data_IF_907362859982
#
_entry.id   IF_907362859982
#
_cell.length_a   1.000
_cell.length_b   1.000
_cell.length_c   1.000
_cell.angle_alpha   90.00
_cell.angle_beta   90.00
_cell.angle_gamma   90.00
#
_symmetry.space_group_name_H-M   'P 1'
#
loop_
_entity.id
_entity.type
_entity.pdbx_description
1 polymer ?
#
# COMPACT_ATOMS: atom_id res chain seq x y z
N UNK A 1 -15.13 16.41 14.37
CA UNK A 1 -15.11 15.99 13.01
C UNK A 1 -13.63 15.54 12.85
N UNK A 2 -13.24 16.10 13.21
CA UNK A 2 -11.52 15.11 13.23
C UNK A 2 -11.69 13.96 13.46
N UNK A 3 -11.97 12.79 14.11
CA UNK A 3 -11.66 11.86 14.54
C UNK A 3 -12.41 10.73 13.16
N UNK A 4 -13.16 11.53 12.63
CA UNK A 4 -13.52 10.57 11.37
C UNK A 4 -12.64 10.55 10.30
N UNK A 5 -12.13 11.47 9.73
CA UNK A 5 -11.43 12.07 8.83
C UNK A 5 -10.18 11.19 9.22
N UNK A 6 -9.58 11.24 10.27
CA UNK A 6 -8.47 10.17 10.73
C UNK A 6 -8.64 8.75 10.77
N UNK A 7 -9.47 8.43 11.18
CA UNK A 7 -9.81 7.34 10.77
C UNK A 7 -10.43 6.44 9.19
N UNK A 8 -10.97 7.56 8.95
CA UNK A 8 -11.14 7.07 6.86
C UNK A 8 -9.54 7.06 6.46
N UNK A 9 -8.65 8.35 6.60
CA UNK A 9 -7.47 8.68 5.79
C UNK A 9 -6.40 7.26 6.48
N UNK A 10 -6.84 6.63 7.45
CA UNK A 10 -6.05 5.73 8.15
C UNK A 10 -7.02 4.11 7.19
N UNK A 11 -8.09 3.81 7.13
CA UNK A 11 -8.52 3.14 6.15
C UNK A 11 -8.47 3.25 4.75
N UNK A 12 -8.14 4.22 4.49
CA UNK A 12 -7.31 4.66 2.73
C UNK A 12 -5.64 4.06 2.66
N UNK A 13 -5.12 4.53 3.67
CA UNK A 13 -3.72 4.04 3.61
C UNK A 13 -3.52 2.49 4.15
N UNK A 14 -4.30 1.98 4.38
CA UNK A 14 -4.18 0.69 5.01
C UNK A 14 -4.61 -0.13 3.81
N UNK A 15 -5.98 0.14 2.98
CA UNK A 15 -5.78 -0.33 1.63
C UNK A 15 -4.87 0.08 0.43
N UNK A 16 -4.74 1.18 0.31
CA UNK A 16 -3.13 1.28 -0.49
C UNK A 16 -2.36 0.39 -0.13
N UNK A 17 -1.98 -0.18 1.20
CA UNK A 17 -0.53 -0.88 1.69
C UNK A 17 -1.25 -2.27 1.44
N UNK A 18 -2.38 -2.99 2.04
CA UNK A 18 -2.71 -3.95 1.38
C UNK A 18 -2.78 -4.41 -0.19
N UNK A 19 -3.49 -3.52 -1.10
CA UNK A 19 -2.86 -3.51 -2.34
C UNK A 19 -1.74 -3.61 -3.18
N UNK A 20 -0.70 -2.93 -2.34
CA UNK A 20 0.32 -3.07 -2.88
C UNK A 20 1.14 -4.32 -2.20
N UNK A 21 0.83 -4.89 -0.56
CA UNK A 21 1.24 -6.28 -0.70
C UNK A 21 0.63 -7.23 -1.29
N UNK A 22 -0.48 -7.11 -1.95
CA UNK A 22 -1.05 -8.15 -3.08
C UNK A 22 -0.28 -8.34 -4.50
N UNK A 23 0.29 -7.12 -4.42
CA UNK A 23 0.58 -6.79 -5.78
C UNK A 23 2.36 -7.42 -5.94
N UNK A 24 2.43 -6.97 -4.16
CA UNK A 24 4.33 -7.61 -3.77
C UNK A 24 3.72 -8.88 -4.65
N UNK A 25 3.12 -9.77 -3.59
CA UNK A 25 3.18 -11.10 -3.47
C UNK A 25 2.53 -12.12 -4.38
N UNK A 26 1.58 -11.53 -4.93
CA UNK A 26 0.57 -12.15 -6.66
C UNK A 26 1.26 -11.89 -7.70
N UNK A 27 2.43 -10.71 -7.94
CA UNK A 27 2.42 -9.80 -8.82
C UNK A 27 1.57 -8.69 -10.16
N UNK A 28 0.92 -8.97 -9.65
CA UNK A 28 -0.88 -8.45 -10.30
C UNK A 28 -0.58 -7.05 -9.65
N UNK A 29 -1.19 -6.56 -10.05
CA UNK A 29 -0.80 -4.90 -10.38
C UNK A 29 -2.48 -4.69 -10.78
N UNK A 30 -3.51 -3.87 -9.69
CA UNK A 30 -4.83 -3.38 -10.11
C UNK A 30 -4.63 -2.97 -12.01
N UNK A 31 -5.53 -2.85 -12.82
CA UNK A 31 -5.25 -2.92 -13.83
C UNK A 31 -5.57 -1.10 -14.41
N UNK A 32 -4.82 -0.33 -14.18
CA UNK A 32 -4.89 1.32 -13.99
C UNK A 32 -5.06 1.43 -15.49
N UNK A 33 -4.99 0.65 -16.44
CA UNK A 33 -4.83 1.43 -17.66
C UNK A 33 -6.33 1.27 -18.44
N UNK A 34 -7.54 0.99 -17.41
CA UNK A 34 -9.01 0.60 -17.97
C UNK A 34 -9.43 1.94 -17.45
N UNK A 35 -9.22 2.70 -17.05
CA UNK A 35 -9.51 4.27 -15.88
C UNK A 35 -8.79 5.24 -17.33
N UNK A 36 -10.06 5.08 -17.99
CA UNK A 36 -10.46 6.32 -19.00
C UNK A 36 -9.98 7.73 -18.74
N UNK A 37 -10.03 7.97 -17.44
CA UNK A 37 -10.13 9.52 -17.11
C UNK A 37 -8.51 9.26 -16.64
N UNK A 38 -7.53 10.50 -16.95
CA UNK A 38 -6.07 10.34 -16.94
C UNK A 38 -6.02 10.76 -15.47
N UNK A 39 -6.93 12.00 -14.97
CA UNK A 39 -6.63 12.70 -13.80
C UNK A 39 -7.10 11.73 -12.46
N UNK A 40 -8.16 10.96 -13.05
CA UNK A 40 -8.24 9.70 -12.26
C UNK A 40 -7.34 8.41 -12.20
N UNK A 41 -6.42 8.36 -12.84
CA UNK A 41 -5.91 7.09 -13.40
C UNK A 41 -4.26 7.81 -12.18
N UNK A 42 -4.00 9.28 -12.76
CA UNK A 42 -2.49 9.84 -11.67
C UNK A 42 -2.85 9.61 -10.49
N UNK A 43 -4.08 10.18 -10.00
CA UNK A 43 -4.60 10.14 -8.90
C UNK A 43 -4.23 8.65 -8.01
N UNK A 44 -4.61 8.00 -8.46
CA UNK A 44 -5.02 5.98 -7.82
C UNK A 44 -3.36 5.74 -8.18
N UNK A 45 -2.25 6.38 -9.37
CA UNK A 45 -1.17 5.97 -8.99
C UNK A 45 -0.35 6.80 -8.33
N UNK A 46 -0.55 7.81 -7.65
CA UNK A 46 -0.18 8.86 -6.51
C UNK A 46 -0.35 7.33 -5.17
N UNK A 47 -1.65 7.24 -5.16
CA UNK A 47 -2.44 6.79 -4.15
C UNK A 47 -1.55 5.44 -4.02
N UNK A 48 -2.01 4.35 -4.87
CA UNK A 48 -0.88 2.95 -4.99
C UNK A 48 0.64 3.55 -4.64
N UNK A 49 1.31 4.36 -5.16
CA UNK A 49 3.08 4.41 -4.83
C UNK A 49 3.00 5.30 -3.25
N UNK A 50 2.28 5.94 -2.50
CA UNK A 50 2.11 5.65 -1.11
C UNK A 50 2.27 4.52 -0.56
N UNK A 51 1.29 3.32 -0.75
CA UNK A 51 0.87 2.71 -0.36
C UNK A 51 2.10 1.32 -0.69
N UNK A 52 2.91 1.17 -1.90
CA UNK A 52 3.94 0.67 -1.88
C UNK A 52 5.01 1.52 -1.04
N UNK A 53 5.08 2.68 -0.93
CA UNK A 53 6.51 3.49 -0.11
C UNK A 53 6.11 2.84 1.32
N UNK A 54 5.10 2.48 1.82
CA UNK A 54 4.95 2.18 3.10
C UNK A 54 4.99 1.00 3.50
N UNK A 55 4.62 -0.08 2.45
CA UNK A 55 4.75 -1.23 2.82
C UNK A 55 6.20 -1.85 2.76
N UNK A 56 7.19 -1.08 1.84
CA UNK A 56 8.51 -1.08 1.92
C UNK A 56 9.43 -1.11 3.10
N UNK A 57 9.03 -0.01 3.65
CA UNK A 57 8.94 0.96 5.21
C UNK A 57 8.96 -0.11 6.12
N UNK A 58 7.77 -0.94 6.12
CA UNK A 58 7.04 -1.77 7.03
C UNK A 58 7.98 -3.20 6.85
N UNK A 59 8.41 -3.42 5.41
CA UNK A 59 8.85 -4.74 5.08
C UNK A 59 10.90 -4.16 5.68
N UNK A 60 11.03 -3.57 5.71
CA UNK A 60 12.92 -2.83 5.84
C UNK A 60 12.43 -3.01 7.21
N UNK A 61 11.53 -2.41 7.80
CA UNK A 61 11.57 -2.25 9.82
C UNK A 61 11.53 -3.89 10.20
N UNK A 62 10.17 -4.90 9.37
CA UNK A 62 10.61 -6.12 9.99
C UNK A 62 11.82 -6.97 9.03
N UNK A 63 12.61 -6.60 8.52
CA UNK A 63 13.91 -7.19 8.24
C UNK A 63 14.74 -6.91 9.14
N UNK A 64 15.17 -5.61 9.73
CA UNK A 64 16.19 -5.06 10.52
C UNK A 64 15.51 -4.89 11.84
N UNK A 65 14.53 -5.55 12.39
CA UNK A 65 14.16 -5.41 13.83
C UNK A 65 14.41 -6.98 14.72
N UNK A 66 14.88 -6.44 15.53
CA UNK A 66 15.49 -7.93 16.74
C UNK A 66 14.13 -8.42 16.79
N UNK A 67 13.17 -8.13 16.51
CA UNK A 67 11.79 -8.98 17.19
C UNK A 67 11.02 -9.84 16.07
N UNK A 68 11.52 -9.64 14.50
CA UNK A 68 11.20 -10.58 13.75
C UNK A 68 12.30 -11.17 13.32
N UNK A 69 11.75 -12.73 13.47
CA UNK A 69 12.66 -13.99 13.00
C UNK A 69 12.27 -14.07 11.86
N UNK A 70 13.20 -14.94 10.67
CA UNK A 70 12.99 -15.16 9.45
C UNK A 70 12.79 -16.37 9.83
N UNK A 71 11.23 -16.78 9.77
CA UNK A 71 10.84 -18.51 10.09
C UNK A 71 11.12 -18.65 8.58
N UNK A 72 12.43 -19.49 8.93
CA UNK A 72 12.26 -19.99 7.58
C UNK A 72 12.34 -21.62 7.92
N UNK A 73 11.36 -22.64 7.06
CA UNK A 73 11.34 -24.03 7.46
C UNK A 73 13.10 -24.53 6.78
#
# INVERSE_FOLDING_TARGET
MFNRLTRLAIDLLAISTILAGVKRSTGFAPNLLGIQDPTIRTFFQRYFAIGDTIFGMISGYVVNSKYFLKTIP
#
